data_IF_151156953920
#
_entry.id   IF_151156953920
#
_cell.length_a   1.000
_cell.length_b   1.000
_cell.length_c   1.000
_cell.angle_alpha   90.00
_cell.angle_beta   90.00
_cell.angle_gamma   90.00
#
_symmetry.space_group_name_H-M   'P 1'
#
loop_
_entity.id
_entity.type
_entity.pdbx_description
1 polymer ?
#
# COMPACT_ATOMS: atom_id res chain seq x y z
N UNK A 1 7.23 -1.20 -41.06
CA UNK A 1 5.69 -1.97 -40.59
C UNK A 1 6.18 -3.48 -40.09
N UNK A 2 6.67 -4.43 -40.81
CA UNK A 2 6.63 -5.76 -40.82
C UNK A 2 7.34 -6.04 -38.95
N UNK A 3 8.64 -5.35 -38.99
CA UNK A 3 9.29 -5.34 -37.47
C UNK A 3 8.34 -4.93 -36.68
N UNK A 4 7.90 -3.22 -36.16
CA UNK A 4 6.88 -3.33 -35.10
C UNK A 4 5.32 -4.12 -34.86
N UNK A 5 5.17 -4.42 -35.89
CA UNK A 5 3.84 -5.87 -36.07
C UNK A 5 4.40 -6.79 -35.30
N UNK A 6 5.77 -7.74 -35.51
CA UNK A 6 6.53 -8.68 -34.47
C UNK A 6 6.75 -8.36 -33.35
N UNK A 7 7.21 -7.30 -33.10
CA UNK A 7 7.48 -6.86 -31.79
C UNK A 7 6.40 -6.86 -30.87
N UNK A 8 5.28 -6.23 -31.50
CA UNK A 8 3.95 -6.13 -30.95
C UNK A 8 3.62 -7.82 -30.65
N UNK A 9 3.33 -8.96 -31.48
CA UNK A 9 3.09 -10.13 -31.18
C UNK A 9 4.31 -10.69 -29.86
N UNK A 10 5.29 -10.87 -30.21
CA UNK A 10 6.13 -10.92 -29.41
C UNK A 10 5.55 -11.04 -27.83
N UNK A 11 5.59 -9.95 -27.66
CA UNK A 11 5.24 -8.98 -26.40
C UNK A 11 3.66 -9.63 -25.61
N UNK A 12 2.81 -9.49 -26.78
CA UNK A 12 1.39 -10.34 -26.52
C UNK A 12 1.69 -11.83 -25.84
N UNK A 13 2.93 -12.50 -27.02
CA UNK A 13 3.09 -13.95 -26.39
C UNK A 13 3.56 -13.93 -25.53
N UNK A 14 4.39 -13.48 -24.77
CA UNK A 14 4.88 -13.08 -23.50
C UNK A 14 3.98 -12.74 -22.57
N UNK A 15 3.03 -12.03 -22.65
CA UNK A 15 2.27 -11.78 -21.87
C UNK A 15 1.32 -12.73 -21.88
N UNK A 16 0.58 -13.43 -22.26
CA UNK A 16 -0.04 -14.45 -22.74
C UNK A 16 0.56 -15.79 -21.72
N UNK A 17 2.23 -15.95 -22.40
CA UNK A 17 2.65 -17.50 -21.49
C UNK A 17 2.73 -17.01 -19.84
N UNK A 18 2.87 -15.46 -19.41
CA UNK A 18 3.09 -15.12 -17.96
C UNK A 18 1.52 -15.55 -17.56
N UNK A 19 0.41 -15.01 -17.60
CA UNK A 19 -0.80 -14.98 -17.72
C UNK A 19 -1.30 -15.97 -17.36
N UNK A 20 -0.89 -17.16 -18.26
CA UNK A 20 -1.36 -19.02 -18.82
C UNK A 20 -0.58 -19.76 -17.83
N UNK A 21 0.74 -19.59 -17.26
CA UNK A 21 1.82 -20.03 -16.54
C UNK A 21 1.04 -19.35 -14.34
N UNK A 22 0.71 -18.16 -14.82
CA UNK A 22 0.05 -18.21 -13.59
C UNK A 22 -0.96 -18.59 -13.01
N UNK A 23 -2.20 -18.70 -14.35
CA UNK A 23 -3.20 -19.03 -13.79
C UNK A 23 -2.85 -20.73 -13.27
N UNK A 24 -2.21 -21.42 -13.97
CA UNK A 24 -1.94 -22.86 -14.07
C UNK A 24 -0.99 -23.46 -12.96
N UNK A 25 -0.45 -22.23 -12.30
CA UNK A 25 0.56 -22.40 -10.87
C UNK A 25 -0.12 -22.65 -9.46
N UNK A 26 -0.24 -23.67 -8.85
CA UNK A 26 -0.77 -23.75 -7.78
C UNK A 26 -0.04 -22.92 -6.50
N UNK A 27 1.41 -23.33 -6.21
CA UNK A 27 2.57 -22.53 -5.86
C UNK A 27 2.51 -21.33 -5.84
N UNK A 28 2.69 -20.53 -6.84
CA UNK A 28 2.95 -19.04 -7.25
C UNK A 28 1.62 -18.60 -6.65
N UNK A 29 0.42 -18.90 -7.25
CA UNK A 29 -0.91 -18.55 -6.55
C UNK A 29 -0.75 -18.62 -4.38
N UNK A 30 0.13 -19.41 -4.61
CA UNK A 30 -0.73 -19.53 -2.52
C UNK A 30 0.98 -18.07 -2.16
N UNK A 31 2.06 -18.73 -2.84
CA UNK A 31 3.10 -17.77 -2.74
C UNK A 31 2.49 -16.02 -2.53
N UNK A 32 2.02 -15.86 -3.82
CA UNK A 32 1.23 -14.36 -3.93
C UNK A 32 -0.29 -14.06 -2.99
N UNK A 33 -0.64 -15.04 -2.38
CA UNK A 33 -1.21 -14.47 -1.37
C UNK A 33 -0.48 -14.23 0.20
N UNK A 34 0.26 -14.91 0.55
CA UNK A 34 1.30 -15.00 1.64
C UNK A 34 2.18 -13.47 1.56
N UNK A 35 2.19 -13.25 0.39
CA UNK A 35 2.63 -11.60 -0.12
C UNK A 35 1.61 -10.82 0.52
N UNK A 36 0.71 -10.82 -0.17
CA UNK A 36 -0.77 -10.19 0.58
C UNK A 36 -1.24 -10.08 1.63
N UNK A 37 -1.40 -11.12 2.53
CA UNK A 37 -1.19 -11.24 3.44
C UNK A 37 -0.46 -10.15 4.34
N UNK A 38 1.05 -10.75 4.08
CA UNK A 38 2.42 -10.03 4.74
C UNK A 38 1.94 -8.68 4.48
N UNK A 39 1.64 -7.98 3.54
CA UNK A 39 1.96 -6.94 3.29
C UNK A 39 0.53 -6.14 3.96
N UNK A 40 -0.39 -6.53 4.07
CA UNK A 40 -1.75 -6.42 5.01
C UNK A 40 -1.11 -6.17 6.25
N UNK A 41 -0.30 -7.35 6.73
CA UNK A 41 0.27 -7.05 8.20
C UNK A 41 1.10 -6.21 8.76
N UNK A 42 2.27 -5.86 7.47
CA UNK A 42 2.99 -4.74 7.60
C UNK A 42 2.47 -3.57 7.86
N UNK A 43 1.47 -3.17 6.74
CA UNK A 43 1.05 -2.43 6.89
C UNK A 43 -0.18 -1.89 8.80
N UNK A 44 -0.35 -2.63 9.08
CA UNK A 44 -1.33 -2.66 9.95
C UNK A 44 -0.72 -2.33 11.22
N UNK A 45 0.84 -3.52 11.24
CA UNK A 45 1.59 -3.17 12.13
C UNK A 45 2.43 -2.03 12.10
N UNK A 46 2.34 -1.12 10.89
CA UNK A 46 3.22 0.08 10.77
C UNK A 46 2.24 1.19 11.58
N UNK A 47 0.81 1.01 11.31
CA UNK A 47 -0.26 1.79 11.43
C UNK A 47 -0.28 1.99 12.85
N UNK A 48 -0.28 0.63 13.55
CA UNK A 48 0.01 0.79 15.52
C UNK A 48 1.44 1.56 15.96
N UNK A 49 2.19 1.16 15.23
CA UNK A 49 3.36 1.42 15.82
C UNK A 49 4.10 2.63 15.26
N UNK A 50 3.91 3.86 14.49
CA UNK A 50 4.11 4.65 13.83
C UNK A 50 2.67 5.89 14.09
N UNK A 51 1.42 5.40 14.21
CA UNK A 51 0.41 6.14 14.90
C UNK A 51 -0.23 5.80 15.81
N UNK A 52 0.59 5.85 16.76
CA UNK A 52 -0.29 5.74 17.95
C UNK A 52 -1.49 6.66 18.30
N UNK A 53 -2.32 6.32 19.37
CA UNK A 53 -3.89 7.44 19.31
C UNK A 53 -3.27 8.12 20.91
N UNK A 54 -2.20 9.42 19.91
CA UNK A 54 -1.49 10.45 20.77
C UNK A 54 -2.66 11.61 21.56
N UNK A 55 -3.55 11.69 20.23
CA UNK A 55 -4.83 12.53 20.62
C UNK A 55 -5.53 12.60 21.20
N UNK A 56 -5.81 11.16 21.30
CA UNK A 56 -6.92 10.67 22.88
C UNK A 56 -7.01 10.71 23.86
N UNK A 57 -4.99 10.45 24.49
CA UNK A 57 -4.86 10.34 25.52
C UNK A 57 -4.71 11.10 26.47
N UNK A 58 -4.39 12.66 25.86
CA UNK A 58 -4.53 13.81 26.84
C UNK A 58 -5.22 14.92 26.61
N UNK A 59 -6.60 14.59 26.20
CA UNK A 59 -7.58 15.41 25.99
C UNK A 59 -9.04 15.09 26.31
N UNK A 60 -9.60 15.84 27.06
CA UNK A 60 -11.09 14.73 27.26
C UNK A 60 -12.12 15.50 26.20
N UNK A 61 -12.08 16.69 25.73
CA UNK A 61 -12.86 17.67 24.44
C UNK A 61 -12.08 17.86 23.60
N UNK A 62 -12.97 17.41 22.29
CA UNK A 62 -12.44 17.57 21.20
C UNK A 62 -12.24 18.99 20.75
N UNK A 63 -12.73 20.24 21.24
CA UNK A 63 -12.26 21.43 21.12
C UNK A 63 -11.54 21.89 21.52
N UNK A 64 -10.72 21.42 22.66
CA UNK A 64 -9.64 21.53 23.41
C UNK A 64 -8.72 21.30 22.81
N UNK A 65 -8.66 19.37 21.75
CA UNK A 65 -7.32 19.08 21.03
C UNK A 65 -6.84 20.10 20.00
N UNK A 66 -8.32 20.28 19.42
CA UNK A 66 -8.31 21.20 18.08
C UNK A 66 -7.46 22.46 18.33
N UNK A 67 -7.69 23.23 19.46
CA UNK A 67 -7.21 24.52 20.24
C UNK A 67 -6.08 24.41 20.25
N UNK A 68 -5.29 23.53 20.60
CA UNK A 68 -3.66 22.89 21.23
C UNK A 68 -3.26 22.82 20.08
N UNK A 69 -3.81 21.97 19.27
CA UNK A 69 -3.20 21.55 17.20
C UNK A 69 -3.07 22.59 16.86
N UNK A 70 -4.30 23.80 16.51
CA UNK A 70 -3.98 25.03 15.88
C UNK A 70 -2.73 25.94 16.38
N UNK A 71 -2.72 25.97 17.88
CA UNK A 71 -1.61 26.94 18.49
C UNK A 71 -0.27 26.50 18.29
N UNK A 72 0.18 25.04 18.19
CA UNK A 72 1.34 24.25 17.85
C UNK A 72 1.43 24.52 16.46
N UNK A 73 0.89 24.16 15.17
CA UNK A 73 1.26 24.76 14.20
C UNK A 73 1.26 26.24 13.58
N UNK A 74 0.60 26.92 14.31
CA UNK A 74 1.14 28.50 14.24
C UNK A 74 1.89 29.35 14.40
N UNK A 75 2.62 28.46 16.13
CA UNK A 75 3.89 28.97 16.87
C UNK A 75 4.74 28.40 15.92
N UNK A 76 5.17 27.76 15.27
CA UNK A 76 6.40 26.28 14.72
C UNK A 76 6.32 26.76 13.13
N UNK A 77 5.63 27.76 12.61
CA UNK A 77 5.65 28.70 11.57
C UNK A 77 6.42 30.03 11.73
N UNK A 78 7.06 30.46 12.88
CA UNK A 78 7.61 31.18 12.96
C UNK A 78 9.44 30.77 13.46
#
# INVERSE_FOLDING_TARGET
>A
MNIVINVFSVLKKVFYFYVEGFKNMKLGKTLWGIIGIKFLLFFILMKIFFFPNFLKENFSNDTQRANHILEKLTKENK
#
